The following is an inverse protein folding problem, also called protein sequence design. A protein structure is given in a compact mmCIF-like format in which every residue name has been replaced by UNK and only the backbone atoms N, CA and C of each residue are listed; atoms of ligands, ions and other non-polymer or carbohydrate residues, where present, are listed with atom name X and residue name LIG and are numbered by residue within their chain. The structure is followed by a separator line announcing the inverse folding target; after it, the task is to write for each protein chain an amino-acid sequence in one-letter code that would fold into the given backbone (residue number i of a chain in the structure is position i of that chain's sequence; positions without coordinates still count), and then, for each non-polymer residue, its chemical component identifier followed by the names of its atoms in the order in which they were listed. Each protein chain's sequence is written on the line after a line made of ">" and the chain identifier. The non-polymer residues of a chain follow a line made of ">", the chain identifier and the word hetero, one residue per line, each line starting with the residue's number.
data_IF_962833903631
#
_entry.id   IF_962833903631
#
_cell.length_a   1.000
_cell.length_b   1.000
_cell.length_c   1.000
_cell.angle_alpha   90.00
_cell.angle_beta   90.00
_cell.angle_gamma   90.00
#
_symmetry.space_group_name_H-M   'P 1'
#
loop_
_entity.id
_entity.type
_entity.pdbx_description
1 polymer ?
#
# COMPACT_ATOMS: atom_id res chain seq x y z
N UNK A 1 15.72 -14.96 -4.09
CA UNK A 1 16.65 -13.94 -5.34
C UNK A 1 17.84 -14.01 -4.29
N UNK A 2 18.22 -13.35 -3.72
CA UNK A 2 19.23 -12.73 -2.78
C UNK A 2 20.25 -13.84 -2.67
N UNK A 3 19.76 -15.00 -2.31
CA UNK A 3 20.57 -16.45 -2.12
C UNK A 3 21.12 -17.24 -3.63
N UNK A 4 20.33 -17.15 -4.50
CA UNK A 4 19.99 -18.22 -5.35
C UNK A 4 21.60 -17.98 -5.97
N UNK A 5 22.36 -19.11 -5.91
CA UNK A 5 24.21 -18.97 -6.88
C UNK A 5 24.19 -18.71 -7.87
N UNK A 6 23.17 -18.88 -8.55
CA UNK A 6 23.44 -18.78 -10.30
C UNK A 6 23.26 -16.90 -10.37
N UNK A 7 22.92 -16.38 -9.14
CA UNK A 7 22.72 -14.85 -9.85
C UNK A 7 23.91 -13.98 -9.22
N UNK A 8 24.72 -14.76 -8.12
CA UNK A 8 25.47 -14.01 -7.34
C UNK A 8 26.55 -13.34 -8.45
N UNK A 9 26.76 -13.34 -9.55
CA UNK A 9 27.88 -12.63 -10.06
C UNK A 9 27.31 -12.09 -11.32
N UNK A 10 26.12 -11.89 -11.44
CA UNK A 10 25.26 -11.71 -12.89
C UNK A 10 25.14 -9.99 -12.75
N UNK A 11 25.44 -9.25 -14.12
CA UNK A 11 25.05 -8.64 -14.26
C UNK A 11 23.72 -8.27 -14.91
N UNK A 12 22.57 -7.55 -13.95
CA UNK A 12 21.06 -7.42 -14.01
C UNK A 12 20.94 -6.15 -14.30
N UNK A 13 21.59 -5.27 -15.06
CA UNK A 13 21.48 -3.66 -15.85
C UNK A 13 20.18 -3.86 -16.82
N UNK A 14 20.01 -5.14 -17.54
CA UNK A 14 18.87 -4.72 -18.21
C UNK A 14 17.20 -5.05 -17.61
N UNK A 15 17.62 -5.49 -16.18
CA UNK A 15 16.13 -5.44 -15.16
C UNK A 15 15.98 -3.59 -15.30
N UNK A 16 14.75 -3.19 -15.80
CA UNK A 16 13.84 -1.84 -15.93
C UNK A 16 13.10 -1.76 -14.60
N UNK A 17 12.50 -2.56 -14.26
CA UNK A 17 11.63 -2.55 -13.64
C UNK A 17 11.41 -4.13 -12.78
N UNK A 18 11.37 -4.20 -11.06
CA UNK A 18 11.30 -5.50 -10.37
C UNK A 18 10.62 -4.89 -9.51
N UNK A 19 9.08 -5.29 -9.68
CA UNK A 19 8.23 -5.00 -8.93
C UNK A 19 7.29 -6.40 -7.83
N UNK A 20 6.58 -5.99 -7.17
CA UNK A 20 6.48 -6.42 -6.05
C UNK A 20 4.50 -6.03 -5.59
N UNK A 21 3.60 -7.03 -5.72
CA UNK A 21 2.37 -6.32 -4.92
C UNK A 21 1.49 -7.22 -4.33
N UNK A 22 0.19 -7.49 -4.07
CA UNK A 22 -0.71 -9.00 -3.58
C UNK A 22 -0.49 -9.06 -2.03
N UNK A 23 0.94 -8.58 -1.26
CA UNK A 23 0.86 -8.89 0.41
C UNK A 23 1.97 -7.55 0.89
N UNK A 24 2.11 -7.11 1.89
CA UNK A 24 3.11 -6.54 2.34
C UNK A 24 4.29 -6.93 2.35
N UNK A 25 4.88 -6.81 1.78
CA UNK A 25 7.10 -6.92 2.07
C UNK A 25 7.24 -6.10 3.38
N UNK A 26 7.84 -7.18 4.40
CA UNK A 26 8.83 -6.99 5.42
C UNK A 26 9.66 -6.05 4.99
N UNK A 27 10.09 -4.45 5.85
CA UNK A 27 11.24 -3.80 5.82
C UNK A 27 12.64 -4.18 5.09
N UNK A 28 12.91 -5.62 6.52
CA UNK A 28 13.93 -6.13 6.12
C UNK A 28 14.23 -6.53 5.01
N UNK A 29 13.00 -7.59 4.06
CA UNK A 29 13.51 -8.23 2.97
C UNK A 29 13.22 -7.03 1.61
N UNK A 30 12.41 -5.97 2.14
CA UNK A 30 12.92 -5.07 1.00
C UNK A 30 13.92 -4.25 0.67
N UNK A 31 14.81 -4.35 1.57
CA UNK A 31 15.85 -3.87 1.85
C UNK A 31 17.06 -4.39 1.57
N UNK A 32 16.95 -6.00 1.76
CA UNK A 32 17.67 -7.02 1.17
C UNK A 32 17.59 -7.86 -0.22
N UNK A 33 16.14 -7.32 -0.81
CA UNK A 33 16.11 -7.20 -2.16
C UNK A 33 16.59 -5.60 -2.78
N UNK A 34 16.83 -4.64 -2.63
CA UNK A 34 17.06 -3.74 -2.36
C UNK A 34 18.70 -3.29 -2.78
N UNK A 35 19.77 -4.04 -2.04
CA UNK A 35 20.94 -4.32 -1.75
C UNK A 35 21.45 -5.16 -2.77
N UNK A 36 20.56 -6.35 -2.83
CA UNK A 36 21.30 -7.16 -3.95
C UNK A 36 20.59 -6.77 -5.07
N UNK A 37 20.12 -6.00 -5.64
CA UNK A 37 19.42 -5.24 -7.30
C UNK A 37 20.66 -4.33 -7.26
N UNK A 38 21.45 -3.80 -6.69
CA UNK A 38 21.93 -2.16 -6.51
C UNK A 38 23.25 -3.05 -6.97
N UNK A 39 23.60 -3.83 -5.98
CA UNK A 39 25.12 -4.72 -6.49
C UNK A 39 25.49 -6.10 -7.59
N UNK A 40 24.22 -5.85 -8.48
CA UNK A 40 23.68 -6.59 -9.51
C UNK A 40 23.67 -5.02 -10.37
N UNK A 41 23.90 -4.46 -10.78
CA UNK A 41 23.49 -2.88 -11.18
C UNK A 41 22.39 -2.55 -11.72
N UNK A 42 20.94 -2.63 -11.05
CA UNK A 42 20.45 -2.82 -11.48
C UNK A 42 19.77 -1.25 -10.86
N UNK A 43 19.00 -0.23 -12.01
CA UNK A 43 19.36 0.81 -11.32
C UNK A 43 17.78 1.73 -10.53
N UNK A 44 17.38 1.13 -10.58
CA UNK A 44 15.98 1.18 -9.58
C UNK A 44 15.66 -0.12 -8.27
N UNK A 45 15.27 0.32 -7.24
CA UNK A 45 14.93 -0.51 -6.20
C UNK A 45 13.85 -0.90 -6.83
N UNK A 46 13.59 -2.09 -5.65
CA UNK A 46 12.20 -3.10 -6.35
C UNK A 46 10.79 -2.34 -5.93
N UNK A 47 10.29 -1.81 -6.95
CA UNK A 47 8.37 -0.83 -7.33
C UNK A 47 7.70 -2.08 -6.66
N UNK A 48 6.89 -1.28 -5.65
CA UNK A 48 5.35 -1.70 -4.95
C UNK A 48 4.19 -0.83 -5.94
N UNK A 49 2.93 -1.60 -5.75
CA UNK A 49 1.97 -1.06 -5.88
C UNK A 49 0.66 -2.14 -4.83
N UNK A 50 -0.35 -1.18 -4.52
CA UNK A 50 -1.11 -1.39 -3.85
C UNK A 50 -2.86 -1.57 -4.47
N UNK A 51 -3.25 -2.24 -4.24
CA UNK A 51 -4.62 -2.45 -5.05
C UNK A 51 -5.74 -3.51 -3.95
N UNK A 52 -6.82 -3.73 -5.20
CA UNK A 52 -7.51 -4.88 -4.54
C UNK A 52 -8.23 -5.49 -5.76
N UNK A 53 -9.45 -6.59 -5.67
CA UNK A 53 -10.34 -6.49 -6.43
C UNK A 53 -11.40 -5.98 -6.82
N UNK A 54 -11.67 -5.27 -5.52
CA UNK A 54 -12.68 -3.94 -6.10
C UNK A 54 -12.47 -3.04 -6.51
N UNK A 55 -11.19 -2.84 -7.08
CA UNK A 55 -10.85 -1.73 -7.72
C UNK A 55 -9.63 -2.49 -9.32
N UNK A 56 -10.39 -3.64 -9.40
CA UNK A 56 -10.10 -4.26 -11.09
C UNK A 56 -8.17 -4.16 -10.75
N UNK A 57 -7.74 -4.65 -9.33
CA UNK A 57 -6.14 -5.34 -9.37
C UNK A 57 -5.52 -4.01 -8.63
N UNK A 58 -4.88 -2.80 -9.75
CA UNK A 58 -4.24 -2.18 -9.08
C UNK A 58 -4.60 -0.61 -8.96
N UNK A 59 -4.32 -0.08 -8.17
CA UNK A 59 -5.09 1.60 -7.61
C UNK A 59 -3.57 2.25 -7.51
N UNK A 60 -2.57 1.70 -6.93
CA UNK A 60 -1.19 2.60 -7.54
C UNK A 60 -0.36 1.53 -7.74
N UNK A 61 0.58 2.58 -8.13
CA UNK A 61 2.26 2.06 -8.55
C UNK A 61 3.28 2.78 -8.30
N UNK A 62 3.97 1.97 -7.87
CA UNK A 62 6.16 2.54 -8.75
C UNK A 62 6.64 2.35 -8.98
N UNK A 63 7.34 2.80 -9.85
CA UNK A 63 8.08 2.78 -11.29
C UNK A 63 9.41 3.95 -11.31
N UNK A 64 10.29 3.18 -11.67
CA UNK A 64 11.54 4.33 -12.33
C UNK A 64 11.85 5.04 -10.87
N UNK A 65 11.88 6.43 -11.27
CA UNK A 65 11.68 7.20 -10.76
C UNK A 65 10.69 7.92 -9.97
N UNK A 66 9.40 7.60 -9.77
CA UNK A 66 8.42 7.45 -9.48
C UNK A 66 8.49 6.23 -8.18
N UNK A 67 9.43 6.05 -7.44
CA UNK A 67 9.60 5.07 -6.11
C UNK A 67 10.30 5.26 -5.12
N UNK A 68 9.13 5.92 -4.10
CA UNK A 68 10.00 6.32 -3.00
C UNK A 68 9.69 5.56 -2.33
N UNK A 69 10.55 5.42 -1.02
CA UNK A 69 10.67 4.43 -0.03
C UNK A 69 9.65 4.33 0.55
N UNK A 70 9.21 2.98 1.34
CA UNK A 70 8.38 3.32 2.05
C UNK A 70 6.73 3.03 1.21
N UNK A 71 6.57 3.40 0.16
CA UNK A 71 5.57 3.61 -0.09
C UNK A 71 4.89 2.67 -1.42
N UNK A 72 3.90 2.81 -1.17
CA UNK A 72 3.35 1.72 -2.74
C UNK A 72 2.94 2.52 -3.58
N UNK A 73 3.71 4.22 -4.31
CA UNK A 73 3.82 4.32 -5.32
C UNK A 73 2.63 5.56 -5.30
N UNK A 74 2.20 6.07 -6.75
CA UNK A 74 1.47 7.15 -6.77
C UNK A 74 -0.14 6.59 -7.68
N UNK A 75 -1.18 6.86 -7.07
CA UNK A 75 -2.21 6.75 -7.93
C UNK A 75 -1.85 6.61 -9.30
N UNK A 76 -2.92 5.56 -9.92
CA UNK A 76 -2.96 4.94 -11.66
C UNK A 76 -3.54 6.22 -12.07
N UNK A 77 -3.44 6.46 -13.58
CA UNK A 77 -4.19 6.93 -14.20
C UNK A 77 -5.66 7.12 -14.11
N UNK A 78 -6.56 8.00 -13.94
CA UNK A 78 -8.20 7.99 -14.10
C UNK A 78 -8.33 7.30 -12.74
N UNK A 79 -7.52 6.98 -11.51
CA UNK A 79 -7.72 6.66 -10.42
C UNK A 79 -7.64 7.96 -9.18
N UNK A 80 -8.26 7.80 -7.78
CA UNK A 80 -8.26 8.77 -7.61
C UNK A 80 -8.15 8.06 -6.18
N UNK A 81 -7.07 8.04 -5.01
CA UNK A 81 -7.03 7.91 -4.05
C UNK A 81 -6.43 8.75 -2.84
N UNK A 82 -7.75 8.52 -1.37
CA UNK A 82 -7.89 9.40 -0.95
C UNK A 82 -8.01 9.05 0.52
N UNK A 83 -7.84 9.72 1.73
CA UNK A 83 -8.03 9.28 3.22
C UNK A 83 -9.14 9.74 3.90
N UNK A 84 -9.49 8.93 4.45
CA UNK A 84 -10.54 9.54 5.42
C UNK A 84 -10.78 8.92 6.60
N UNK A 85 -11.68 9.58 7.27
CA UNK A 85 -11.93 9.08 8.87
C UNK A 85 -13.07 7.47 9.02
N UNK A 86 -11.70 6.82 9.41
CA UNK A 86 -12.35 4.87 9.51
C UNK A 86 -13.93 5.29 10.18
N UNK A 87 -14.61 4.66 8.79
CA UNK A 87 -15.80 4.61 9.41
C UNK A 87 -17.41 5.42 8.94
N UNK A 88 -16.17 7.05 8.14
CA UNK A 88 -17.06 8.29 7.86
C UNK A 88 -16.63 8.03 6.67
N UNK A 89 -17.59 9.40 6.07
CA UNK A 89 -17.16 9.66 4.60
C UNK A 89 -16.60 11.43 4.56
N UNK A 90 -16.13 11.05 5.95
CA UNK A 90 -14.78 12.77 6.37
C UNK A 90 -13.76 12.23 5.57
N UNK A 91 -13.14 13.53 4.48
CA UNK A 91 -11.79 13.78 4.18
C UNK A 91 -10.97 14.10 4.93
N UNK A 92 -9.64 13.56 5.47
CA UNK A 92 -8.48 13.73 6.23
C UNK A 92 -7.98 14.41 5.41
N UNK A 93 -6.85 15.56 6.13
CA UNK A 93 -5.69 16.34 5.04
C UNK A 93 -4.64 15.49 4.74
N UNK A 94 -3.81 15.71 4.30
CA UNK A 94 -2.71 15.40 3.66
C UNK A 94 -1.68 15.14 4.59
N UNK A 95 -0.82 13.95 4.84
CA UNK A 95 -0.16 13.24 5.77
C UNK A 95 -1.16 12.68 7.20
N UNK A 96 -2.02 12.98 7.41
CA UNK A 96 -2.96 12.34 8.58
C UNK A 96 -3.40 11.21 8.57
N UNK A 97 -3.29 10.20 9.36
CA UNK A 97 -3.38 8.00 9.20
C UNK A 97 -4.89 8.57 9.29
N UNK A 98 -5.92 7.27 8.18
CA UNK A 98 -6.97 7.41 8.13
C UNK A 98 -7.38 5.92 7.12
N UNK A 99 -8.63 5.89 6.70
CA UNK A 99 -8.65 4.68 5.62
C UNK A 99 -8.56 5.38 4.98
N UNK A 100 -7.82 4.25 3.63
CA UNK A 100 -7.78 4.71 2.32
C UNK A 100 -8.97 3.98 1.51
N UNK A 101 -9.43 5.00 1.07
CA UNK A 101 -10.52 4.98 -0.29
C UNK A 101 -9.77 4.95 -1.78
N UNK A 102 -10.42 4.56 -2.15
CA UNK A 102 -10.23 4.61 -3.85
C UNK A 102 -11.66 4.52 -4.94
N UNK A 103 -11.54 5.08 -5.82
CA UNK A 103 -12.33 6.20 -6.24
C UNK A 103 -11.70 6.13 -8.45
N UNK A 104 -12.53 5.72 -8.97
CA UNK A 104 -12.31 5.76 -10.69
C UNK A 104 -12.57 4.64 -11.39
N UNK A 105 -12.92 4.78 -12.42
CA UNK A 105 -13.13 3.62 -13.51
C UNK A 105 -13.19 1.97 -13.00
N UNK A 106 -12.12 2.14 -12.46
CA UNK A 106 -11.19 0.72 -12.23
C UNK A 106 -12.59 -0.11 -10.64
N UNK A 107 -13.22 0.72 -10.29
CA UNK A 107 -14.16 0.14 -9.03
C UNK A 107 -15.16 -1.06 -9.55
N UNK A 108 -15.13 -1.14 -8.73
CA UNK A 108 -16.67 -2.69 -9.31
C UNK A 108 -18.02 -1.77 -9.17
N UNK A 109 -18.63 -2.30 -9.99
CA UNK A 109 -20.19 -2.40 -9.99
C UNK A 109 -20.75 -2.88 -8.48
N UNK A 110 -20.17 -3.92 -8.17
CA UNK A 110 -20.70 -4.46 -6.52
C UNK A 110 -20.32 -6.34 -6.76
N UNK A 111 -20.73 -7.01 -5.43
CA UNK A 111 -20.43 -8.32 -5.51
C UNK A 111 -22.09 -8.71 -5.90
N UNK A 112 -21.52 -9.85 -6.74
CA UNK A 112 -22.98 -10.64 -7.39
C UNK A 112 -23.72 -11.13 -6.39
N UNK A 113 -24.86 -10.71 -6.08
CA UNK A 113 -26.57 -10.89 -5.35
C UNK A 113 -25.80 -10.69 -4.02
N UNK A 114 -24.90 -9.73 -3.08
CA UNK A 114 -24.74 -9.59 -2.31
C UNK A 114 -25.23 -7.81 -2.21
N UNK A 115 -25.89 -7.12 -2.13
CA UNK A 115 -26.05 -5.57 -1.70
C UNK A 115 -25.49 -5.12 -0.64
N UNK A 116 -26.06 -5.94 0.50
CA UNK A 116 -25.58 -5.57 1.73
C UNK A 116 -23.74 -5.80 1.94
N UNK A 117 -23.45 -6.41 1.62
CA UNK A 117 -22.01 -6.32 1.55
C UNK A 117 -21.27 -5.38 0.38
N UNK A 118 -21.93 -5.19 -0.60
CA UNK A 118 -21.79 -3.80 -1.64
C UNK A 118 -21.99 -2.59 -1.18
N UNK A 119 -22.55 -2.31 -0.37
CA UNK A 119 -23.16 -0.90 0.11
C UNK A 119 -22.13 -1.29 1.83
N UNK A 120 -21.88 -1.64 2.43
CA UNK A 120 -20.74 -1.96 3.29
C UNK A 120 -19.51 -1.35 3.11
N UNK A 121 -19.09 -1.42 1.66
CA UNK A 121 -17.69 -1.05 1.13
C UNK A 121 -17.79 0.14 0.00
N UNK A 122 -18.55 0.15 -0.81
CA UNK A 122 -18.98 1.17 -1.92
C UNK A 122 -19.84 1.69 -1.59
N UNK A 123 -19.61 3.08 -1.36
CA UNK A 123 -20.04 4.28 -0.86
C UNK A 123 -19.93 6.10 -1.76
N UNK A 124 -21.28 6.19 -1.95
CA UNK A 124 -21.32 7.71 -3.10
C UNK A 124 -20.96 8.91 -2.17
N UNK A 125 -19.98 9.82 -1.93
CA UNK A 125 -19.45 10.72 -1.30
C UNK A 125 -20.61 11.88 -1.48
N UNK A 126 -19.95 13.30 -0.82
CA UNK A 126 -20.75 14.79 -1.46
C UNK A 126 -20.17 14.87 -2.19
N UNK A 127 -19.23 14.79 -2.92
CA UNK A 127 -18.38 14.79 -4.29
C UNK A 127 -19.18 14.44 -5.55
N UNK A 128 -19.94 13.51 -5.17
CA UNK A 128 -20.47 12.75 -6.33
C UNK A 128 -20.12 11.72 -6.37
N UNK A 129 -19.22 11.06 -6.01
CA UNK A 129 -18.14 9.70 -6.87
C UNK A 129 -18.56 8.93 -5.77
N UNK A 130 -18.31 7.24 -6.46
CA UNK A 130 -18.15 6.35 -5.67
C UNK A 130 -16.84 6.03 -5.09
N UNK A 131 -16.78 5.62 -3.81
CA UNK A 131 -15.63 5.33 -3.72
C UNK A 131 -15.44 4.01 -2.92
N UNK A 132 -14.60 3.32 -3.00
CA UNK A 132 -14.35 2.06 -2.33
C UNK A 132 -13.44 2.10 -0.58
N UNK A 133 -14.36 1.81 -0.12
CA UNK A 133 -13.86 2.07 1.59
C UNK A 133 -12.75 0.27 1.88
N UNK A 134 -11.61 0.63 1.64
CA UNK A 134 -10.70 -0.53 1.39
C UNK A 134 -10.84 -1.20 2.62
N UNK A 135 -10.75 -0.66 3.96
CA UNK A 135 -10.59 -1.38 4.93
C UNK A 135 -8.92 -1.20 5.40
N UNK A 136 -8.10 -0.70 4.87
CA UNK A 136 -7.03 -0.81 4.88
C UNK A 136 -6.62 1.08 5.62
N UNK A 137 -5.48 1.52 6.60
CA UNK A 137 -5.08 2.39 6.89
C UNK A 137 -4.02 2.49 6.39
N UNK A 138 -3.64 3.91 6.13
CA UNK A 138 -2.30 4.85 5.80
C UNK A 138 -2.53 6.15 5.13
N UNK A 139 -1.48 6.61 4.59
CA UNK A 139 -1.82 8.62 4.36
C UNK A 139 -0.84 8.49 2.96
N UNK A 140 -1.31 9.72 2.38
CA UNK A 140 -0.83 10.40 1.37
C UNK A 140 0.12 11.48 1.81
N UNK A 141 1.25 11.33 1.56
CA UNK A 141 2.59 12.78 1.89
C UNK A 141 2.34 13.74 0.60
N UNK A 142 2.90 14.83 0.93
CA UNK A 142 2.62 15.89 0.26
C UNK A 142 2.94 16.00 -1.47
N UNK A 143 3.63 14.68 -1.53
CA UNK A 143 3.97 14.57 -3.11
C UNK A 143 2.54 13.42 -3.61
N UNK A 144 1.83 13.48 -3.06
CA UNK A 144 1.00 11.97 -3.39
C UNK A 144 0.86 10.73 -3.09
N UNK A 145 1.97 10.30 -2.90
CA UNK A 145 2.66 8.75 -2.59
C UNK A 145 1.67 8.24 -1.43
N UNK A 146 1.78 7.14 -1.32
CA UNK A 146 0.32 6.13 -0.77
C UNK A 146 1.29 5.45 0.32
N UNK A 147 1.09 5.55 1.31
CA UNK A 147 1.61 4.88 2.54
C UNK A 147 0.77 3.74 2.79
N UNK A 148 1.23 2.35 3.38
CA UNK A 148 0.24 1.46 3.89
C UNK A 148 0.70 1.55 5.25
N UNK A 149 -0.23 1.08 6.04
CA UNK A 149 0.25 1.29 8.09
C UNK A 149 -0.47 0.07 8.21
N UNK A 150 -1.77 -0.65 7.77
CA UNK A 150 -2.19 -1.54 8.34
C UNK A 150 -3.92 -1.73 8.03
N UNK A 151 -4.57 -2.86 8.39
CA UNK A 151 -5.65 -3.35 8.37
C UNK A 151 -6.98 -2.62 9.85
N UNK A 152 -7.76 -1.73 8.68
CA UNK A 152 -8.56 -0.96 10.25
C UNK A 152 -9.49 -2.34 11.22
N UNK A 153 -9.27 -3.89 10.93
CA UNK A 153 -9.56 -4.73 12.12
C UNK A 153 -8.49 -4.71 13.03
N UNK A 154 -7.09 -4.43 12.66
CA UNK A 154 -6.20 -4.93 13.41
C UNK A 154 -5.84 -3.81 14.22
N UNK A 155 -6.70 -2.17 14.08
CA UNK A 155 -6.72 -1.10 14.73
C UNK A 155 -6.98 -1.08 16.04
N UNK A 156 -6.28 -0.96 17.01
CA UNK A 156 -6.40 -1.11 18.54
C UNK A 156 -7.15 0.13 19.18
N UNK A 157 -8.36 0.47 19.49
CA UNK A 157 -8.75 1.89 19.99
C UNK A 157 -9.01 1.70 21.60
N UNK A 158 -7.91 2.31 22.60
CA UNK A 158 -7.09 2.21 23.80
C UNK A 158 -8.42 2.79 24.47
N UNK A 159 -8.83 2.88 25.95
CA UNK A 159 -9.94 3.35 26.51
C UNK A 159 -10.19 4.83 26.54
N UNK A 160 -8.73 5.51 26.29
CA UNK A 160 -8.85 6.97 25.81
C UNK A 160 -9.43 7.68 24.37
N UNK A 161 -9.71 6.47 23.64
CA UNK A 161 -9.64 7.18 22.78
C UNK A 161 -8.41 7.11 21.56
N UNK A 162 -7.29 6.68 21.86
CA UNK A 162 -5.98 6.61 21.57
C UNK A 162 -6.22 5.65 20.54
N UNK A 163 -5.76 5.33 18.80
CA UNK A 163 -5.58 5.03 18.10
C UNK A 163 -4.05 4.45 17.75
N UNK A 164 -3.76 2.72 18.38
CA UNK A 164 -2.75 2.19 18.03
C UNK A 164 -2.48 1.58 16.90
N UNK A 165 -1.46 1.48 16.41
CA UNK A 165 -1.66 0.94 14.84
C UNK A 165 -0.55 -0.20 15.03
N UNK A 166 -0.82 -1.43 15.00
CA UNK A 166 0.36 -2.37 15.53
C UNK A 166 1.43 -2.96 14.91
N UNK A 167 1.06 -2.91 13.49
CA UNK A 167 2.44 -2.67 12.25
C UNK A 167 3.55 -1.68 12.71
N UNK A 168 3.12 -0.57 13.53
CA UNK A 168 3.80 0.25 13.77
C UNK A 168 4.95 -0.23 14.91
N UNK A 169 4.33 -0.81 15.76
CA UNK A 169 5.22 -1.60 16.82
C UNK A 169 5.77 -2.84 16.48
N UNK A 170 5.43 -3.42 15.42
CA UNK A 170 6.30 -4.80 14.57
C UNK A 170 7.22 -4.49 13.50
N UNK A 171 6.84 -3.49 13.01
CA UNK A 171 7.83 -2.85 12.25
C UNK A 171 9.45 -2.27 12.92
N UNK A 172 9.28 -1.96 14.49
CA UNK A 172 10.12 -1.38 15.16
C UNK A 172 10.59 -2.68 15.66
N UNK A 173 9.93 -3.90 16.11
CA UNK A 173 10.53 -5.00 16.99
C UNK A 173 11.29 -5.46 15.83
N UNK A 174 10.62 -5.73 14.62
CA UNK A 174 11.15 -6.66 13.32
C UNK A 174 12.91 -6.37 13.13
N UNK A 175 13.24 -5.07 13.49
CA UNK A 175 14.36 -4.64 13.28
C UNK A 175 15.57 -5.15 14.37
N UNK A 176 15.09 -5.78 15.27
CA UNK A 176 16.02 -6.40 16.30
C UNK A 176 16.13 -7.66 15.67
N UNK A 177 17.95 -8.51 15.71
CA UNK A 177 18.39 -9.18 15.02
C UNK A 177 17.75 -10.68 15.57
N UNK A 178 17.27 -10.47 16.34
CA UNK A 178 16.53 -11.36 17.58
C UNK A 178 15.28 -11.92 17.06
N UNK A 179 14.55 -11.29 16.40
CA UNK A 179 13.16 -11.76 16.28
C UNK A 179 13.22 -11.56 14.66
N UNK A 180 12.73 -13.17 14.27
CA UNK A 180 12.24 -13.96 12.97
C UNK A 180 11.21 -13.83 12.80
N UNK A 181 10.53 -13.40 11.27
CA UNK A 181 9.07 -13.87 10.78
C UNK A 181 8.98 -15.13 10.81
#
# INVERSE_FOLDING_TARGET
>A
LAVDPKLQNKDLSFIRNYAAGGDAIARGAEQTVNDFLAAHNVEFPIAKGYGMTEASSAATAAAGQNNKPGSVGLPLVNTLVSVFEPGTDTELPIGQRGELCISGPGVMKGYYNKPAETAAILRTHADGRVWVHTGDIGYLDEDGFVYLDSRIKRLIIRHDGFKVFPSMIENVVSQHPAVHQ
#
